data_IF_636595782308
#
_entry.id   IF_636595782308
#
_cell.length_a   1.000
_cell.length_b   1.000
_cell.length_c   1.000
_cell.angle_alpha   90.00
_cell.angle_beta   90.00
_cell.angle_gamma   90.00
#
_symmetry.space_group_name_H-M   'P 1'
#
loop_
_entity.id
_entity.type
_entity.pdbx_description
1 polymer ?
#
# COMPACT_ATOMS: atom_id res chain seq x y z
N UNK A 1 -29.02 -26.69 10.04
CA UNK A 1 -28.13 -25.95 9.13
C UNK A 1 -26.47 -26.10 10.19
N UNK A 2 -25.58 -26.61 9.36
CA UNK A 2 -23.97 -26.51 9.85
C UNK A 2 -23.70 -24.70 9.11
N UNK A 3 -23.35 -23.91 10.68
CA UNK A 3 -23.06 -22.75 10.00
C UNK A 3 -21.39 -22.76 10.04
N UNK A 4 -21.18 -22.53 8.72
CA UNK A 4 -19.71 -22.78 8.43
C UNK A 4 -19.05 -21.55 7.72
N UNK A 5 -18.30 -20.85 7.88
CA UNK A 5 -17.92 -19.59 7.55
C UNK A 5 -16.59 -19.30 7.31
N UNK A 6 -15.62 -19.12 5.81
CA UNK A 6 -14.00 -19.17 5.74
C UNK A 6 -14.21 -17.77 5.09
N UNK A 7 -13.43 -16.55 5.71
CA UNK A 7 -13.50 -15.42 5.06
C UNK A 7 -12.27 -15.20 5.37
N UNK A 8 -11.61 -14.36 3.86
CA UNK A 8 -10.45 -14.11 3.47
C UNK A 8 -10.39 -12.73 2.81
N UNK A 9 -9.21 -12.17 3.22
CA UNK A 9 -8.80 -10.83 2.31
C UNK A 9 -7.70 -10.94 2.21
N UNK A 10 -7.19 -9.75 1.62
CA UNK A 10 -5.50 -9.40 1.03
C UNK A 10 -5.65 -7.81 2.19
N UNK A 11 -6.14 -7.64 2.93
CA UNK A 11 -6.60 -6.82 3.80
C UNK A 11 -7.06 -6.94 5.56
N UNK A 12 -6.60 -6.89 6.32
CA UNK A 12 -6.55 -7.08 7.93
C UNK A 12 -8.30 -6.63 8.25
N UNK A 13 -8.13 -5.49 8.44
CA UNK A 13 -9.51 -4.79 8.44
C UNK A 13 -10.73 -4.98 8.22
N UNK A 14 -10.87 -4.94 6.70
CA UNK A 14 -11.50 -4.96 5.90
C UNK A 14 -12.62 -6.76 6.45
N UNK A 15 -11.29 -7.76 7.06
CA UNK A 15 -11.50 -8.83 7.11
C UNK A 15 -11.86 -8.93 8.43
N UNK A 16 -11.52 -8.61 9.43
CA UNK A 16 -11.98 -8.08 10.72
C UNK A 16 -13.63 -7.42 10.79
N UNK A 17 -13.98 -6.67 10.05
CA UNK A 17 -15.37 -5.94 9.56
C UNK A 17 -16.26 -7.53 9.63
N UNK A 18 -15.84 -8.06 8.00
CA UNK A 18 -16.59 -9.27 7.71
C UNK A 18 -16.62 -10.23 8.80
N UNK A 19 -15.38 -10.66 9.32
CA UNK A 19 -15.37 -11.44 10.61
C UNK A 19 -16.44 -11.34 11.62
N UNK A 20 -16.76 -9.72 12.21
CA UNK A 20 -17.64 -9.65 13.28
C UNK A 20 -19.37 -9.44 13.07
N UNK A 21 -19.19 -9.56 11.33
CA UNK A 21 -20.62 -9.67 10.82
C UNK A 21 -20.80 -11.06 10.80
N UNK A 22 -20.03 -12.00 10.55
CA UNK A 22 -20.10 -13.29 10.23
C UNK A 22 -20.48 -13.57 11.84
N UNK A 23 -19.93 -13.55 13.04
CA UNK A 23 -19.78 -13.89 14.65
C UNK A 23 -21.36 -13.47 14.69
N UNK A 24 -21.04 -12.35 14.19
CA UNK A 24 -22.49 -11.86 15.43
C UNK A 24 -23.77 -12.39 14.45
N UNK A 25 -23.86 -12.39 13.34
CA UNK A 25 -24.93 -13.85 12.75
C UNK A 25 -25.21 -15.19 13.09
N UNK A 26 -23.97 -15.59 13.24
CA UNK A 26 -23.61 -16.71 13.79
C UNK A 26 -24.60 -17.29 14.86
N UNK A 27 -24.03 -16.32 15.83
CA UNK A 27 -24.33 -15.84 17.58
C UNK A 27 -25.99 -15.68 17.36
N UNK A 28 -26.42 -15.03 16.35
CA UNK A 28 -27.69 -14.25 16.50
C UNK A 28 -28.57 -16.07 16.36
N UNK A 29 -28.15 -16.78 15.65
CA UNK A 29 -28.71 -17.48 15.05
C UNK A 29 -28.97 -18.73 15.91
N UNK A 30 -27.86 -18.92 16.96
CA UNK A 30 -27.82 -20.27 17.82
C UNK A 30 -27.98 -19.15 18.66
N UNK A 31 -29.15 -18.41 19.02
CA UNK A 31 -29.87 -17.73 20.61
C UNK A 31 -29.05 -16.79 21.28
N UNK A 32 -27.69 -16.14 21.18
CA UNK A 32 -27.18 -15.23 21.25
C UNK A 32 -25.91 -16.06 21.62
N UNK A 33 -25.47 -16.94 21.76
CA UNK A 33 -24.10 -17.43 22.30
C UNK A 33 -23.05 -16.47 22.07
N UNK A 34 -22.53 -16.91 22.63
CA UNK A 34 -20.66 -15.97 22.86
C UNK A 34 -20.43 -16.54 21.91
N UNK A 35 -18.92 -15.66 21.07
CA UNK A 35 -18.21 -16.46 20.06
C UNK A 35 -16.97 -17.17 21.15
N UNK A 36 -16.12 -18.33 21.12
CA UNK A 36 -15.47 -18.72 21.69
C UNK A 36 -14.42 -19.09 20.25
N UNK A 37 -13.13 -17.65 21.09
CA UNK A 37 -11.93 -17.78 20.46
C UNK A 37 -10.90 -18.41 20.24
N UNK A 38 -10.76 -18.94 19.36
CA UNK A 38 -9.46 -20.23 19.49
C UNK A 38 -8.34 -19.55 19.03
N UNK A 39 -6.82 -20.65 19.89
CA UNK A 39 -5.70 -19.84 19.84
C UNK A 39 -5.17 -19.54 18.31
N UNK A 40 -4.64 -18.74 18.41
CA UNK A 40 -4.08 -18.69 16.88
C UNK A 40 -2.74 -19.45 16.20
N UNK A 41 -2.27 -20.06 17.38
CA UNK A 41 -1.39 -21.58 16.73
C UNK A 41 -1.88 -22.89 16.88
N UNK A 42 -3.34 -22.39 17.11
CA UNK A 42 -4.20 -24.10 17.37
C UNK A 42 -4.28 -24.75 15.41
N UNK A 43 -3.56 -26.24 15.91
CA UNK A 43 -3.55 -27.07 13.98
C UNK A 43 -4.71 -27.27 14.16
N UNK A 44 -4.93 -28.36 12.60
CA UNK A 44 -5.75 -28.83 12.15
C UNK A 44 -6.15 -29.81 12.90
N UNK A 45 -5.47 -30.52 13.20
CA UNK A 45 -6.12 -31.81 14.62
C UNK A 45 -6.38 -31.31 15.69
N UNK A 46 -6.07 -30.51 16.16
CA UNK A 46 -7.07 -29.56 17.87
C UNK A 46 -8.26 -29.30 17.26
N UNK A 47 -7.83 -28.64 16.17
CA UNK A 47 -9.60 -28.05 15.98
C UNK A 47 -10.85 -29.06 15.32
N UNK A 48 -10.02 -30.32 14.83
CA UNK A 48 -10.56 -31.33 14.55
C UNK A 48 -11.11 -31.88 15.53
N UNK A 49 -10.54 -32.09 17.31
CA UNK A 49 -10.69 -32.58 18.14
C UNK A 49 -11.55 -31.95 18.87
N UNK A 50 -11.25 -30.62 18.78
CA UNK A 50 -12.57 -29.43 20.03
C UNK A 50 -14.13 -29.53 18.34
N UNK A 51 -13.60 -29.75 17.43
CA UNK A 51 -15.46 -30.05 16.82
C UNK A 51 -15.85 -30.97 16.95
N UNK A 52 -15.14 -31.94 16.89
CA UNK A 52 -15.84 -33.14 17.30
C UNK A 52 -16.36 -33.26 18.88
N UNK A 53 -16.12 -32.92 19.89
CA UNK A 53 -15.97 -32.94 21.04
C UNK A 53 -17.11 -32.09 21.44
N UNK A 54 -18.64 -32.60 22.32
CA UNK A 54 -19.70 -32.02 22.32
C UNK A 54 -19.33 -31.03 23.40
N UNK A 55 -19.77 -30.08 23.74
CA UNK A 55 -19.74 -29.27 25.20
C UNK A 55 -21.08 -29.78 25.90
N UNK A 56 -20.47 -30.56 27.17
CA UNK A 56 -21.54 -30.99 28.62
C UNK A 56 -22.25 -29.79 28.50
N UNK A 57 -21.64 -28.71 28.74
CA UNK A 57 -22.40 -27.37 29.02
C UNK A 57 -23.09 -26.29 28.46
N UNK A 58 -22.70 -26.27 26.93
CA UNK A 58 -23.25 -25.67 25.79
C UNK A 58 -23.61 -26.59 25.27
N UNK A 59 -24.91 -26.66 24.38
CA UNK A 59 -25.53 -27.02 23.67
C UNK A 59 -25.06 -26.84 22.17
N UNK A 60 -24.68 -25.47 22.55
CA UNK A 60 -24.42 -24.18 21.23
C UNK A 60 -23.09 -23.63 21.16
N UNK A 61 -22.46 -23.52 20.23
CA UNK A 61 -21.48 -23.10 20.12
C UNK A 61 -21.11 -22.25 18.97
N UNK A 62 -20.25 -20.95 19.24
CA UNK A 62 -19.26 -20.22 17.83
C UNK A 62 -18.23 -20.41 18.40
N UNK A 63 -17.78 -20.87 17.71
CA UNK A 63 -16.04 -21.34 17.29
C UNK A 63 -15.61 -20.51 16.26
N UNK A 64 -14.65 -19.34 16.45
CA UNK A 64 -13.51 -18.87 15.61
C UNK A 64 -11.98 -19.07 15.66
N UNK A 65 -11.61 -19.37 14.76
CA UNK A 65 -9.99 -19.36 13.89
C UNK A 65 -9.64 -18.37 13.73
N UNK A 66 -8.69 -17.11 14.42
CA UNK A 66 -8.43 -16.01 14.10
C UNK A 66 -7.60 -16.03 12.69
N UNK A 67 -6.66 -16.94 12.47
CA UNK A 67 -5.53 -16.95 11.75
C UNK A 67 -5.19 -18.98 11.14
N UNK A 68 -6.02 -19.31 9.72
CA UNK A 68 -5.80 -20.37 9.47
C UNK A 68 -5.05 -20.50 8.09
N UNK A 69 -4.30 -19.64 7.79
CA UNK A 69 -3.21 -19.12 6.39
C UNK A 69 -2.39 -20.39 6.04
N UNK A 70 -1.73 -20.49 7.09
CA UNK A 70 -0.78 -21.87 7.19
C UNK A 70 -1.88 -23.18 6.26
N UNK A 71 -2.68 -23.45 6.66
CA UNK A 71 -3.90 -24.41 6.19
C UNK A 71 -4.23 -24.48 4.88
N UNK A 72 -4.43 -23.39 3.81
CA UNK A 72 -4.57 -23.18 2.49
C UNK A 72 -3.64 -22.78 1.83
N UNK A 73 -4.02 -23.60 0.50
CA UNK A 73 -3.15 -23.88 -0.70
C UNK A 73 -3.00 -22.40 -0.79
N UNK A 74 -2.46 -21.22 -0.94
CA UNK A 74 -2.39 -20.17 -1.39
C UNK A 74 -1.38 -20.37 -2.60
N UNK A 75 -1.55 -20.48 -3.68
CA UNK A 75 -0.23 -20.39 -4.91
C UNK A 75 0.76 -19.52 -4.38
N UNK A 76 2.04 -20.18 -4.36
CA UNK A 76 2.96 -19.08 -3.47
C UNK A 76 3.66 -18.58 -5.03
N UNK A 77 3.53 -17.51 -4.75
CA UNK A 77 4.09 -16.21 -6.30
C UNK A 77 5.41 -17.16 -6.93
N UNK A 78 5.40 -17.05 -7.99
CA UNK A 78 6.71 -17.33 -8.48
C UNK A 78 7.20 -15.93 -8.71
N UNK A 79 8.28 -15.70 -7.76
CA UNK A 79 8.79 -14.46 -7.98
C UNK A 79 9.96 -14.92 -8.89
N UNK A 80 10.37 -14.10 -9.61
CA UNK A 80 11.53 -14.40 -11.00
C UNK A 80 12.45 -14.03 -9.62
N UNK A 81 13.41 -14.98 -9.18
CA UNK A 81 15.01 -14.11 -8.84
C UNK A 81 14.82 -14.43 -7.73
N UNK A 82 14.79 -14.94 -6.50
CA UNK A 82 15.14 -14.84 -5.04
C UNK A 82 14.68 -15.97 -4.63
N UNK A 83 15.77 -16.63 -3.42
CA UNK A 83 15.57 -17.26 -2.87
C UNK A 83 15.74 -16.95 -1.36
N UNK A 84 14.07 -16.72 -1.26
CA UNK A 84 13.29 -16.80 0.20
C UNK A 84 12.63 -18.42 -0.22
N UNK A 85 13.57 -19.42 0.90
CA UNK A 85 13.43 -20.45 1.19
C UNK A 85 12.87 -20.30 2.77
N UNK A 86 11.45 -19.88 2.63
CA UNK A 86 10.85 -20.32 3.31
C UNK A 86 9.79 -21.03 3.31
N UNK A 87 9.68 -22.22 2.97
CA UNK A 87 7.91 -23.19 2.76
C UNK A 87 8.17 -23.16 4.12
N UNK A 88 6.64 -22.46 4.58
CA UNK A 88 6.11 -22.77 5.54
C UNK A 88 5.74 -24.05 5.72
N UNK A 89 5.78 -24.97 6.07
CA UNK A 89 5.47 -26.26 6.09
C UNK A 89 3.87 -26.55 5.45
N UNK A 90 3.54 -26.96 4.90
CA UNK A 90 2.17 -27.05 4.07
C UNK A 90 1.81 -27.78 5.35
N UNK A 91 0.31 -27.24 6.26
CA UNK A 91 -0.08 -27.77 7.25
C UNK A 91 -1.13 -28.32 6.66
N UNK A 92 -1.30 -30.11 7.31
CA UNK A 92 -2.38 -30.95 6.02
C UNK A 92 -3.58 -30.59 7.15
N UNK A 93 -4.35 -29.95 6.44
CA UNK A 93 -5.90 -29.64 6.84
C UNK A 93 -6.52 -30.77 6.71
N UNK A 94 -6.45 -31.97 6.06
CA UNK A 94 -7.01 -32.85 6.00
C UNK A 94 -7.99 -33.25 7.41
N UNK A 95 -7.28 -33.16 8.40
CA UNK A 95 -8.47 -33.16 9.55
C UNK A 95 -9.68 -32.68 10.07
N UNK A 96 -9.15 -31.65 9.53
CA UNK A 96 -10.64 -30.17 9.61
C UNK A 96 -11.43 -30.93 8.50
N UNK A 97 -10.93 -30.91 7.04
CA UNK A 97 -11.71 -31.41 5.76
C UNK A 97 -12.89 -32.70 6.20
N UNK A 98 -12.23 -33.62 6.98
CA UNK A 98 -13.15 -34.96 7.21
C UNK A 98 -14.05 -34.41 7.94
N UNK A 99 -13.94 -33.60 9.02
CA UNK A 99 -14.90 -33.15 10.12
C UNK A 99 -16.48 -32.63 9.29
N UNK A 100 -15.44 -31.54 8.16
CA UNK A 100 -16.39 -30.47 7.34
C UNK A 100 -17.77 -31.82 6.91
N UNK A 101 -16.95 -32.46 6.07
CA UNK A 101 -17.68 -33.41 5.40
C UNK A 101 -18.56 -34.31 5.74
N UNK A 102 -17.91 -34.90 7.32
CA UNK A 102 -19.36 -35.67 8.19
C UNK A 102 -20.56 -34.72 8.81
N UNK A 103 -20.27 -33.50 8.95
CA UNK A 103 -20.40 -32.38 9.57
C UNK A 103 -20.79 -32.20 10.77
N UNK A 104 -20.65 -30.80 11.09
CA UNK A 104 -20.93 -30.68 12.49
C UNK A 104 -21.81 -30.71 13.35
N UNK A 105 -21.72 -30.84 14.59
CA UNK A 105 -22.81 -31.00 15.55
C UNK A 105 -23.57 -30.21 15.46
N UNK A 106 -24.86 -30.37 15.72
CA UNK A 106 -26.31 -29.36 15.84
C UNK A 106 -26.03 -28.48 16.68
N UNK A 107 -26.03 -27.31 16.25
CA UNK A 107 -25.58 -26.33 17.43
C UNK A 107 -24.22 -25.69 17.47
N UNK A 108 -23.70 -26.28 16.39
CA UNK A 108 -22.49 -25.52 16.35
C UNK A 108 -21.89 -25.02 15.62
N UNK A 109 -21.33 -23.93 15.17
CA UNK A 109 -21.23 -22.54 14.01
C UNK A 109 -19.91 -22.56 14.26
N UNK A 110 -19.19 -22.65 13.07
CA UNK A 110 -17.55 -22.37 12.61
C UNK A 110 -17.09 -20.96 11.61
N UNK A 111 -16.42 -20.49 12.67
CA UNK A 111 -15.92 -18.98 11.44
C UNK A 111 -14.64 -19.36 11.55
N UNK A 112 -14.74 -19.19 10.33
CA UNK A 112 -12.36 -19.18 10.22
C UNK A 112 -11.78 -18.21 9.41
N UNK A 113 -11.11 -17.58 9.52
CA UNK A 113 -10.51 -16.21 9.01
C UNK A 113 -8.90 -16.17 9.01
N UNK A 114 -8.42 -16.07 7.45
CA UNK A 114 -6.96 -15.56 6.84
C UNK A 114 -6.74 -14.43 6.19
N UNK A 115 -5.61 -14.14 6.50
CA UNK A 115 -5.32 -12.88 5.25
C UNK A 115 -4.50 -13.33 4.59
N UNK A 116 -5.11 -13.54 3.22
CA UNK A 116 -4.24 -13.62 1.96
C UNK A 116 -4.17 -12.86 0.93
N UNK A 117 -3.45 -12.70 0.12
CA UNK A 117 -3.10 -12.30 -1.18
C UNK A 117 -4.13 -12.34 -2.86
N UNK A 118 -4.49 -13.68 -2.38
CA UNK A 118 -5.14 -14.40 -3.31
C UNK A 118 -6.55 -15.40 -2.63
N UNK A 119 -7.33 -15.59 -3.74
CA UNK A 119 -8.69 -16.54 -3.02
C UNK A 119 -8.38 -17.45 -2.84
N UNK A 120 -9.02 -18.23 -1.31
CA UNK A 120 -8.28 -19.76 -1.34
C UNK A 120 -8.61 -20.76 -2.19
N UNK A 121 -7.44 -21.51 -2.03
CA UNK A 121 -7.82 -22.59 -3.21
C UNK A 121 -7.62 -23.98 -2.22
N UNK A 122 -7.78 -25.36 -2.60
CA UNK A 122 -7.33 -26.59 -2.23
C UNK A 122 -8.46 -27.33 -1.66
N UNK A 123 -8.26 -28.49 -0.36
CA UNK A 123 -9.32 -29.49 -0.30
C UNK A 123 -10.00 -28.79 0.98
N UNK A 124 -9.69 -27.62 1.84
CA UNK A 124 -10.26 -27.14 3.16
C UNK A 124 -10.82 -26.16 2.68
N UNK A 125 -10.72 -25.38 1.52
CA UNK A 125 -11.54 -24.24 0.45
C UNK A 125 -12.84 -24.98 -0.04
N UNK A 126 -12.32 -26.09 -0.65
CA UNK A 126 -13.79 -26.46 -1.22
C UNK A 126 -14.51 -27.59 -0.31
N UNK A 127 -14.00 -28.15 0.67
CA UNK A 127 -15.05 -28.44 1.45
C UNK A 127 -16.23 -27.61 2.27
N UNK A 128 -15.41 -25.98 2.80
CA UNK A 128 -15.99 -25.27 2.82
C UNK A 128 -17.02 -24.60 2.12
N UNK A 129 -16.86 -24.51 0.75
CA UNK A 129 -17.63 -24.35 -0.64
C UNK A 129 -18.69 -25.03 -0.52
N UNK A 130 -18.85 -26.45 -0.20
CA UNK A 130 -19.76 -27.53 -0.38
C UNK A 130 -20.75 -27.58 1.05
N UNK A 131 -20.51 -27.34 2.30
CA UNK A 131 -20.84 -27.23 3.76
C UNK A 131 -21.41 -25.78 4.18
N UNK A 132 -20.65 -24.87 3.53
CA UNK A 132 -20.73 -23.46 3.84
C UNK A 132 -20.69 -22.20 2.86
N UNK A 133 -20.25 -21.46 3.60
CA UNK A 133 -19.78 -20.11 2.96
C UNK A 133 -18.67 -19.76 2.93
N UNK A 134 -17.54 -19.87 1.93
CA UNK A 134 -16.44 -19.69 1.26
C UNK A 134 -16.86 -17.83 0.59
N UNK A 135 -15.98 -16.40 1.21
CA UNK A 135 -16.65 -15.32 1.31
C UNK A 135 -15.04 -14.69 0.89
N UNK A 136 -14.22 -14.75 -0.26
CA UNK A 136 -13.80 -13.79 -0.78
C UNK A 136 -13.49 -12.16 -0.65
N UNK A 137 -13.00 -11.76 -0.01
CA UNK A 137 -13.36 -10.11 0.15
C UNK A 137 -12.07 -9.53 -0.90
N UNK A 138 -12.24 -9.54 -1.89
CA UNK A 138 -11.38 -8.91 -2.90
C UNK A 138 -10.98 -7.35 -2.80
N UNK A 139 -9.28 -6.70 -2.76
CA UNK A 139 -9.28 -5.16 -2.86
C UNK A 139 -9.94 -5.00 -4.09
N UNK A 140 -10.71 -3.41 -4.55
CA UNK A 140 -10.71 -2.42 -5.61
C UNK A 140 -9.47 -2.79 -6.29
N UNK A 141 -9.23 -2.24 -7.56
CA UNK A 141 -8.21 -2.34 -8.35
C UNK A 141 -7.91 -1.21 -8.00
N UNK A 142 -6.23 -0.91 -7.70
CA UNK A 142 -5.80 0.50 -7.58
C UNK A 142 -5.83 1.20 -9.37
N UNK A 143 -5.82 2.41 -9.34
CA UNK A 143 -5.67 2.99 -10.17
C UNK A 143 -4.44 2.52 -11.05
N UNK A 144 -4.40 3.17 -12.35
CA UNK A 144 -3.20 2.53 -13.71
C UNK A 144 -2.36 3.81 -13.27
N UNK A 145 -1.10 3.56 -13.56
CA UNK A 145 -0.50 4.95 -13.12
C UNK A 145 0.11 5.98 -13.95
N UNK A 146 -0.83 5.85 -14.54
CA UNK A 146 -1.23 7.24 -16.08
C UNK A 146 -2.63 7.59 -15.85
N UNK A 147 -3.29 7.10 -14.80
CA UNK A 147 -4.75 7.77 -14.47
C UNK A 147 -4.23 8.70 -13.42
N UNK A 148 -4.54 10.00 -13.10
CA UNK A 148 -4.08 10.80 -12.86
C UNK A 148 -5.63 11.48 -11.50
N UNK A 149 -5.44 9.92 -10.98
CA UNK A 149 -6.43 9.81 -10.05
C UNK A 149 -5.71 9.16 -8.80
N UNK A 150 -5.97 9.60 -7.53
CA UNK A 150 -5.41 9.08 -6.48
C UNK A 150 -5.98 7.43 -6.10
N UNK A 151 -7.19 7.35 -6.07
CA UNK A 151 -8.07 6.69 -6.11
C UNK A 151 -9.30 6.28 -6.81
N UNK A 152 -9.29 4.95 -6.86
CA UNK A 152 -10.35 4.96 -8.24
C UNK A 152 -11.72 4.97 -7.29
N UNK A 153 -12.58 4.93 -8.36
CA UNK A 153 -14.02 5.16 -7.47
C UNK A 153 -14.72 4.04 -7.20
N UNK A 154 -14.05 2.81 -7.20
CA UNK A 154 -14.42 1.18 -6.64
C UNK A 154 -13.38 1.15 -5.03
N UNK A 155 -12.61 2.20 -5.22
CA UNK A 155 -11.94 2.51 -3.43
C UNK A 155 -12.25 3.45 -2.98
N UNK A 156 -12.82 4.47 -3.53
CA UNK A 156 -13.77 5.06 -2.95
C UNK A 156 -15.06 4.96 -2.20
N UNK A 157 -15.59 3.72 -3.00
CA UNK A 157 -17.22 3.35 -2.37
C UNK A 157 -16.54 1.91 -1.10
N UNK A 158 -15.57 1.64 -1.46
CA UNK A 158 -15.51 0.44 -0.07
C UNK A 158 -14.75 1.64 1.32
N UNK A 159 -14.09 3.24 1.06
CA UNK A 159 -13.65 3.98 1.88
C UNK A 159 -14.73 4.59 2.75
N UNK A 160 -15.98 4.57 1.74
CA UNK A 160 -17.39 5.45 2.00
C UNK A 160 -18.30 4.22 3.45
N UNK A 161 -17.74 2.95 2.48
CA UNK A 161 -18.54 2.00 3.87
C UNK A 161 -17.83 1.87 4.90
N UNK A 162 -16.49 2.24 5.17
CA UNK A 162 -16.15 1.70 6.03
C UNK A 162 -16.26 2.95 6.94
N UNK A 163 -16.60 4.19 6.21
CA UNK A 163 -16.30 5.61 6.97
C UNK A 163 -17.73 5.74 7.51
N UNK A 164 -19.47 5.01 6.93
CA UNK A 164 -20.03 4.66 7.51
C UNK A 164 -20.64 4.11 8.86
N UNK A 165 -19.67 3.05 8.36
CA UNK A 165 -19.75 1.89 9.77
C UNK A 165 -19.06 2.49 10.99
N UNK A 166 -18.33 3.15 10.86
CA UNK A 166 -17.45 3.63 12.09
C UNK A 166 -17.67 5.27 12.52
N UNK A 167 -18.03 5.94 12.18
CA UNK A 167 -19.19 7.39 12.67
C UNK A 167 -20.37 7.68 12.71
N UNK A 168 -21.23 6.32 12.47
CA UNK A 168 -22.40 6.42 12.64
C UNK A 168 -23.25 7.60 11.88
N UNK A 169 -24.24 8.01 12.52
CA UNK A 169 -24.99 9.57 12.50
C UNK A 169 -24.30 10.59 11.67
N UNK A 170 -22.62 10.94 12.06
CA UNK A 170 -21.91 11.77 11.94
C UNK A 170 -21.82 12.08 10.30
N UNK A 171 -21.96 13.20 9.88
CA UNK A 171 -21.69 13.29 8.29
C UNK A 171 -20.78 14.44 8.03
N UNK A 172 -19.85 13.60 6.58
CA UNK A 172 -18.80 14.37 5.92
C UNK A 172 -19.37 15.21 4.94
N UNK A 173 -18.97 16.74 4.77
CA UNK A 173 -19.63 17.15 3.65
C UNK A 173 -18.86 16.73 2.47
N UNK A 174 -18.79 16.38 1.09
CA UNK A 174 -18.55 15.99 -0.17
C UNK A 174 -16.59 16.17 -0.39
N UNK A 175 -16.60 17.65 0.24
CA UNK A 175 -15.48 18.43 0.11
C UNK A 175 -13.84 17.77 1.71
N UNK A 176 -14.92 17.59 2.50
CA UNK A 176 -14.07 16.86 3.69
C UNK A 176 -13.65 15.90 3.78
N UNK A 177 -14.59 14.52 2.71
CA UNK A 177 -14.65 13.54 2.52
C UNK A 177 -13.49 13.54 1.31
N UNK A 178 -13.41 13.93 0.47
CA UNK A 178 -12.48 14.11 -0.49
C UNK A 178 -10.76 14.40 -0.36
N UNK A 179 -11.25 15.57 0.89
CA UNK A 179 -9.88 15.91 1.11
C UNK A 179 -9.43 14.88 1.96
N UNK A 180 -10.30 13.76 2.98
CA UNK A 180 -9.77 13.02 4.18
C UNK A 180 -9.34 11.62 2.79
N UNK A 181 -10.11 11.26 1.87
CA UNK A 181 -9.35 10.37 1.06
C UNK A 181 -7.65 10.45 -0.11
N UNK A 182 -8.02 12.00 -0.29
CA UNK A 182 -6.55 12.49 -0.68
C UNK A 182 -5.60 12.22 0.40
N UNK A 183 -5.78 12.63 1.53
CA UNK A 183 -4.57 12.81 2.74
C UNK A 183 -4.13 11.36 2.67
N UNK A 184 -5.18 10.10 3.02
CA UNK A 184 -5.08 9.14 3.58
C UNK A 184 -4.73 8.25 3.05
N UNK A 185 -5.24 7.75 1.43
CA UNK A 185 -5.15 7.43 0.22
C UNK A 185 -6.28 5.97 0.42
N UNK A 186 -5.70 4.80 0.02
CA UNK A 186 -6.09 3.28 0.22
C UNK A 186 -6.17 3.15 1.40
N UNK A 187 -6.44 3.18 2.58
CA UNK A 187 -6.04 2.50 3.86
C UNK A 187 -7.17 2.57 5.12
N UNK A 188 -7.95 1.35 4.87
CA UNK A 188 -9.54 0.97 5.32
C UNK A 188 -9.31 1.75 6.97
N UNK A 189 -8.40 0.60 7.77
CA UNK A 189 -7.76 0.93 9.14
C UNK A 189 -7.38 2.24 9.33
N UNK A 190 -6.63 2.92 8.80
CA UNK A 190 -6.15 4.55 9.36
C UNK A 190 -7.54 5.41 8.93
N UNK A 191 -8.33 5.28 8.17
CA UNK A 191 -9.55 6.07 7.99
C UNK A 191 -10.39 6.23 9.06
N UNK A 192 -10.91 4.22 9.39
CA UNK A 192 -11.44 4.44 10.32
C UNK A 192 -11.31 4.84 11.51
N UNK A 193 -9.80 4.99 12.17
CA UNK A 193 -9.38 5.89 13.33
C UNK A 193 -9.46 7.06 12.92
N UNK A 194 -9.03 7.95 11.82
CA UNK A 194 -9.33 9.51 11.63
C UNK A 194 -10.90 9.54 11.20
N UNK A 195 -11.23 8.53 11.03
CA UNK A 195 -13.33 9.04 10.75
C UNK A 195 -13.82 9.25 11.81
N UNK A 196 -13.41 8.28 13.20
CA UNK A 196 -13.70 8.45 14.89
C UNK A 196 -13.49 9.34 15.25
N UNK A 197 -12.38 10.35 14.92
CA UNK A 197 -11.47 10.78 16.04
C UNK A 197 -11.80 12.00 15.19
N UNK A 198 -12.57 12.10 14.12
CA UNK A 198 -13.39 13.45 13.13
C UNK A 198 -14.72 13.58 13.66
N UNK A 199 -14.88 12.76 14.05
CA UNK A 199 -16.65 12.33 14.63
C UNK A 199 -16.91 12.86 16.07
N UNK A 200 -15.59 12.54 16.82
CA UNK A 200 -15.90 12.49 18.12
C UNK A 200 -15.26 14.22 18.96
N UNK A 201 -14.32 14.40 17.49
CA UNK A 201 -14.17 16.18 17.68
C UNK A 201 -15.14 16.92 16.90
N UNK A 202 -16.43 16.27 16.14
CA UNK A 202 -17.50 17.28 15.47
C UNK A 202 -18.55 17.48 16.71
N UNK A 203 -18.46 19.13 17.09
CA UNK A 203 -19.78 19.52 18.44
C UNK A 203 -20.97 19.72 17.19
N UNK A 204 -21.67 19.39 15.99
CA UNK A 204 -22.56 19.56 15.36
C UNK A 204 -22.81 18.17 14.67
N UNK A 205 -22.08 17.32 14.54
CA UNK A 205 -22.49 15.56 14.04
C UNK A 205 -22.14 15.94 12.61
N UNK A 206 -21.46 16.97 12.47
CA UNK A 206 -21.11 17.61 10.60
C UNK A 206 -19.48 17.75 10.64
N UNK A 207 -19.00 16.91 9.89
CA UNK A 207 -17.24 17.19 9.84
C UNK A 207 -16.86 18.01 7.92
N UNK A 208 -16.59 19.18 8.20
CA UNK A 208 -16.22 19.83 7.02
C UNK A 208 -14.54 19.93 6.56
N UNK A 209 -14.51 20.32 5.79
CA UNK A 209 -13.31 20.45 5.47
C UNK A 209 -12.09 21.26 6.12
N UNK A 210 -12.71 22.04 6.89
CA UNK A 210 -11.70 23.05 7.88
C UNK A 210 -10.89 21.98 9.28
N UNK A 211 -12.22 21.37 9.58
CA UNK A 211 -11.87 20.10 10.51
C UNK A 211 -11.10 19.27 10.02
N UNK A 212 -11.23 18.66 9.12
CA UNK A 212 -10.15 17.91 8.23
C UNK A 212 -8.81 18.36 8.27
N UNK A 213 -8.76 19.22 8.15
CA UNK A 213 -7.25 20.31 7.69
C UNK A 213 -6.61 20.78 9.55
N UNK A 214 -7.27 20.75 10.19
CA UNK A 214 -6.78 20.79 11.58
C UNK A 214 -6.37 19.79 12.14
N UNK A 215 -7.54 18.29 12.00
CA UNK A 215 -7.13 16.91 12.68
C UNK A 215 -6.69 16.01 12.11
N UNK A 216 -6.36 15.93 10.72
CA UNK A 216 -6.19 14.90 10.17
C UNK A 216 -5.03 15.46 9.35
N UNK A 217 -3.86 14.76 10.07
CA UNK A 217 -2.90 15.03 9.23
C UNK A 217 -2.52 14.25 7.72
N UNK A 218 -2.33 15.05 6.80
CA UNK A 218 -1.91 14.12 5.95
C UNK A 218 -0.92 13.01 6.08
N UNK A 219 -1.19 11.38 5.32
CA UNK A 219 -0.63 10.13 5.43
C UNK A 219 0.95 10.50 5.76
N UNK A 220 1.56 10.05 7.03
CA UNK A 220 2.55 9.89 7.14
C UNK A 220 3.68 10.42 6.55
N UNK A 221 3.89 11.40 6.33
CA UNK A 221 4.99 11.97 5.44
C UNK A 221 5.84 10.81 4.77
N UNK A 222 6.32 10.06 3.94
CA UNK A 222 6.93 9.52 3.45
C UNK A 222 7.88 10.01 2.63
N UNK A 223 9.13 9.66 2.57
CA UNK A 223 10.37 9.83 1.52
C UNK A 223 9.61 9.36 -0.06
N UNK A 224 8.47 8.19 -0.03
CA UNK A 224 8.53 7.84 -1.72
C UNK A 224 7.85 9.19 -2.43
N UNK A 225 6.94 10.11 -1.63
CA UNK A 225 6.67 11.26 -2.34
C UNK A 225 7.75 12.46 -2.61
N UNK A 226 8.98 12.48 -2.10
CA UNK A 226 9.87 13.22 -2.90
C UNK A 226 10.19 12.57 -4.27
N UNK A 227 10.34 11.26 -4.42
CA UNK A 227 10.93 11.16 -5.74
C UNK A 227 9.56 11.44 -6.79
N UNK A 228 8.25 11.33 -6.68
CA UNK A 228 7.49 11.88 -7.40
C UNK A 228 7.64 12.88 -7.51
N UNK A 229 7.33 13.73 -6.44
CA UNK A 229 8.01 15.21 -6.45
C UNK A 229 8.86 15.73 -7.41
N UNK A 230 10.37 15.09 -7.00
CA UNK A 230 11.26 15.69 -8.06
C UNK A 230 11.09 15.27 -9.46
N UNK A 231 10.28 14.20 -9.49
CA UNK A 231 10.16 13.77 -11.00
C UNK A 231 9.40 14.44 -11.90
N UNK A 232 8.28 15.14 -11.18
CA UNK A 232 7.29 15.84 -11.65
C UNK A 232 7.14 17.82 -11.61
N UNK A 233 8.20 18.20 -10.87
CA UNK A 233 9.07 19.18 -10.85
C UNK A 233 7.93 19.93 -9.69
N UNK A 234 7.98 19.48 -8.60
CA UNK A 234 6.72 19.97 -7.49
C UNK A 234 7.60 20.11 -6.11
N UNK A 235 7.70 21.51 -5.81
CA UNK A 235 8.26 21.98 -4.80
C UNK A 235 7.40 21.77 -3.42
N UNK A 236 6.17 22.01 -3.63
CA UNK A 236 5.06 21.78 -2.74
C UNK A 236 5.73 20.46 -1.31
N UNK A 237 5.45 19.35 -1.82
CA UNK A 237 5.25 18.36 -1.38
C UNK A 237 6.85 17.85 -0.61
N UNK A 238 8.06 18.22 -1.72
CA UNK A 238 8.97 18.21 -0.65
C UNK A 238 9.38 18.69 0.51
N UNK A 239 9.31 20.34 0.47
CA UNK A 239 9.15 21.49 1.28
C UNK A 239 8.30 20.78 2.16
N UNK A 240 7.24 20.11 2.16
CA UNK A 240 6.50 19.63 3.12
C UNK A 240 6.93 18.97 4.40
N UNK A 241 8.11 18.16 3.45
CA UNK A 241 8.70 16.87 4.22
C UNK A 241 9.77 17.70 4.92
N UNK A 242 10.35 18.73 4.43
CA UNK A 242 11.74 19.52 4.89
C UNK A 242 10.92 20.40 6.45
N UNK A 243 9.77 20.69 6.11
CA UNK A 243 9.22 21.15 7.05
C UNK A 243 9.05 20.74 8.32
N UNK A 244 8.54 19.72 7.77
CA UNK A 244 7.89 18.27 8.66
C UNK A 244 9.14 17.98 9.55
N UNK A 245 9.91 17.48 9.41
CA UNK A 245 11.09 17.02 9.57
C UNK A 245 11.99 18.17 10.63
N UNK A 246 12.07 19.27 9.60
CA UNK A 246 12.70 20.61 10.91
C UNK A 246 11.65 20.76 12.53
N UNK A 247 10.55 20.32 12.31
CA UNK A 247 8.83 20.39 13.06
C UNK A 247 9.41 19.55 14.11
N UNK A 248 10.05 18.42 13.94
CA UNK A 248 10.42 16.83 14.57
C UNK A 248 9.41 16.19 14.32
N UNK A 249 8.59 15.78 13.96
CA UNK A 249 7.30 15.22 12.56
C UNK A 249 8.06 14.00 12.79
N UNK A 250 7.40 12.50 12.76
CA UNK A 250 8.15 11.43 12.28
C UNK A 250 8.07 11.32 10.37
N UNK A 251 8.79 11.06 10.26
CA UNK A 251 9.37 10.61 8.58
C UNK A 251 9.45 9.06 8.75
N UNK A 252 8.85 8.55 7.79
CA UNK A 252 9.28 7.43 7.61
C UNK A 252 9.80 6.72 6.10
N UNK A 253 10.63 5.93 6.13
CA UNK A 253 10.91 5.74 4.90
C UNK A 253 10.44 4.68 3.91
N UNK A 254 10.79 4.44 2.58
CA UNK A 254 10.24 3.54 1.84
C UNK A 254 9.30 2.05 2.61
N UNK A 255 10.21 1.84 3.15
CA UNK A 255 9.86 0.45 4.34
C UNK A 255 8.66 0.89 5.62
N UNK A 256 8.32 1.78 5.61
CA UNK A 256 7.64 2.52 6.49
C UNK A 256 8.44 2.56 8.35
N UNK A 257 9.81 2.79 8.41
CA UNK A 257 10.41 3.03 9.62
C UNK A 257 10.51 4.28 9.68
N UNK A 258 10.20 4.47 11.37
CA UNK A 258 10.38 6.06 11.65
C UNK A 258 11.57 6.43 11.29
N UNK A 259 12.01 7.50 10.43
CA UNK A 259 13.34 8.00 10.48
C UNK A 259 13.37 8.57 11.33
N UNK A 260 15.27 8.52 12.16
CA UNK A 260 15.12 9.71 12.57
C UNK A 260 15.91 11.13 12.33
N UNK A 261 15.31 11.90 12.97
CA UNK A 261 15.31 13.48 12.65
C UNK A 261 16.91 13.97 11.82
N UNK A 262 17.78 13.38 12.71
CA UNK A 262 18.91 13.87 11.74
C UNK A 262 19.84 12.82 10.11
N UNK A 263 18.82 11.88 10.17
CA UNK A 263 18.94 11.15 9.10
C UNK A 263 17.94 11.45 8.24
N UNK A 264 17.08 12.23 8.21
CA UNK A 264 15.98 12.58 7.53
C UNK A 264 17.19 13.65 6.17
N UNK A 265 17.48 14.52 6.27
CA UNK A 265 18.18 15.42 5.46
C UNK A 265 19.05 14.73 4.38
N UNK A 266 20.07 13.81 5.25
CA UNK A 266 20.98 12.86 4.91
C UNK A 266 20.34 12.03 3.37
N UNK A 267 19.21 11.32 4.01
CA UNK A 267 18.71 10.42 2.66
C UNK A 267 17.41 11.65 1.68
N UNK A 268 17.48 12.60 2.19
CA UNK A 268 16.84 13.81 1.38
C UNK A 268 17.25 14.06 0.21
N UNK A 269 18.68 14.62 0.80
CA UNK A 269 19.94 15.21 -0.50
C UNK A 269 20.56 13.60 -1.31
N UNK A 270 20.65 12.38 -0.61
CA UNK A 270 21.03 11.54 -1.12
C UNK A 270 20.03 10.83 -2.30
N UNK A 271 18.82 10.88 -1.79
CA UNK A 271 17.91 10.29 -3.22
C UNK A 271 17.80 11.91 -4.11
N UNK A 272 17.84 13.28 -3.48
CA UNK A 272 17.77 14.04 -4.93
C UNK A 272 18.63 13.75 -5.59
N UNK A 273 20.32 13.76 -5.09
CA UNK A 273 21.45 13.35 -5.76
C UNK A 273 20.82 12.35 -7.29
N UNK A 274 20.84 11.69 -6.41
CA UNK A 274 20.64 10.50 -7.43
C UNK A 274 19.59 10.10 -8.80
N UNK A 275 18.74 10.86 -8.15
CA UNK A 275 17.31 11.18 -9.30
C UNK A 275 18.21 12.19 -10.08
N UNK A 276 18.71 13.35 -9.68
CA UNK A 276 19.38 14.65 -10.81
C UNK A 276 20.53 13.55 -11.50
N UNK A 277 21.21 13.13 -10.79
CA UNK A 277 22.05 12.28 -11.93
C UNK A 277 21.67 11.66 -13.02
N UNK A 278 20.49 10.79 -12.68
CA UNK A 278 19.71 9.85 -13.62
C UNK A 278 19.42 10.67 -14.98
N UNK A 279 18.75 11.98 -14.27
CA UNK A 279 17.78 12.82 -15.47
C UNK A 279 18.79 13.88 -16.03
N UNK A 280 19.67 14.04 -15.85
CA UNK A 280 21.33 14.79 -15.89
C UNK A 280 21.73 13.72 -17.02
N UNK A 281 21.89 12.25 -16.45
CA UNK A 281 22.38 11.33 -17.71
C UNK A 281 21.46 11.23 -18.60
N UNK A 282 20.30 11.01 -18.70
CA UNK A 282 19.35 10.87 -19.74
C UNK A 282 19.25 11.68 -20.40
N UNK A 283 19.46 12.74 -20.19
CA UNK A 283 19.66 14.10 -21.17
C UNK A 283 20.33 14.30 -22.09
N UNK A 284 21.39 14.06 -21.36
CA UNK A 284 22.48 14.10 -22.19
C UNK A 284 23.04 12.83 -23.20
N UNK A 285 22.34 11.56 -22.69
CA UNK A 285 21.64 10.76 -23.48
C UNK A 285 21.16 10.34 -24.32
N UNK A 286 20.17 11.30 -24.39
CA UNK A 286 18.96 11.66 -25.30
C UNK A 286 19.36 13.08 -26.78
N UNK A 287 19.88 13.83 -26.18
CA UNK A 287 20.41 14.84 -26.81
C UNK A 287 21.58 14.04 -27.65
N UNK A 288 22.70 13.44 -27.37
CA UNK A 288 23.29 12.95 -28.35
C UNK A 288 22.65 11.70 -29.54
N UNK A 289 21.90 11.32 -29.29
CA UNK A 289 20.84 10.39 -30.05
C UNK A 289 19.75 10.73 -30.57
N UNK A 290 19.58 12.14 -30.70
CA UNK A 290 18.58 12.77 -30.93
C UNK A 290 16.73 12.18 -31.22
N UNK A 291 16.59 11.53 -29.59
CA UNK A 291 15.32 11.17 -29.02
C UNK A 291 15.26 13.09 -27.68
N UNK A 292 16.10 13.75 -27.60
CA UNK A 292 15.42 14.90 -26.71
C UNK A 292 13.86 15.66 -26.95
N UNK A 293 13.69 15.45 -28.43
CA UNK A 293 12.14 16.38 -28.35
C UNK A 293 11.24 15.38 -27.95
N UNK A 294 11.47 14.27 -28.15
CA UNK A 294 10.46 13.28 -27.43
C UNK A 294 10.39 13.21 -26.15
N UNK A 295 10.97 13.94 -25.04
CA UNK A 295 11.28 14.37 -23.82
C UNK A 295 10.09 15.48 -23.24
N UNK A 296 10.00 16.40 -24.57
CA UNK A 296 9.51 17.86 -24.23
C UNK A 296 7.76 17.48 -23.46
N UNK A 297 7.66 18.05 -22.26
CA UNK A 297 6.70 17.63 -21.68
C UNK A 297 4.99 17.68 -22.18
N UNK A 298 4.93 18.75 -23.57
CA UNK A 298 3.53 18.20 -24.02
C UNK A 298 3.46 17.33 -25.29
N UNK A 299 4.64 16.40 -25.75
CA UNK A 299 4.70 15.16 -25.91
C UNK A 299 4.44 13.88 -25.01
N UNK A 300 4.92 13.80 -23.51
CA UNK A 300 4.69 13.01 -22.74
C UNK A 300 3.64 13.46 -21.80
N UNK A 301 2.74 14.47 -22.04
CA UNK A 301 1.55 14.54 -21.30
C UNK A 301 0.55 13.73 -21.89
N UNK A 302 0.49 13.43 -22.64
CA UNK A 302 -0.43 12.33 -23.06
C UNK A 302 -0.43 10.89 -22.33
N UNK A 303 -1.71 10.94 -21.57
CA UNK A 303 -2.16 9.11 -21.23
C UNK A 303 -1.91 7.92 -22.12
N UNK A 304 -1.74 8.20 -23.22
CA UNK A 304 -1.18 6.96 -23.88
C UNK A 304 -0.07 7.12 -24.20
N UNK A 305 0.62 8.02 -24.03
CA UNK A 305 1.93 7.95 -24.06
C UNK A 305 2.98 7.21 -23.99
N UNK A 306 2.71 6.52 -22.85
CA UNK A 306 3.15 5.67 -22.32
C UNK A 306 3.31 4.23 -22.81
N UNK A 307 1.67 3.82 -22.82
CA UNK A 307 1.93 2.48 -23.61
C UNK A 307 1.89 2.24 -25.12
N UNK A 308 1.60 3.23 -25.86
CA UNK A 308 1.64 3.38 -27.27
C UNK A 308 2.67 3.92 -27.66
N UNK A 309 3.58 4.84 -26.81
CA UNK A 309 5.14 5.06 -27.78
C UNK A 309 6.04 5.03 -27.15
N UNK A 310 5.84 5.15 -25.51
CA UNK A 310 6.97 5.10 -25.19
C UNK A 310 7.77 3.28 -24.96
N UNK A 311 6.58 2.52 -24.44
CA UNK A 311 6.64 1.16 -24.25
C UNK A 311 7.13 0.49 -25.84
N UNK A 312 6.32 0.89 -26.90
CA UNK A 312 6.84 0.22 -28.06
C UNK A 312 8.01 0.64 -28.91
N UNK A 313 8.39 2.23 -28.97
CA UNK A 313 9.22 2.86 -29.99
C UNK A 313 10.59 3.26 -28.91
N UNK A 314 10.42 3.95 -27.89
CA UNK A 314 11.34 5.10 -27.39
C UNK A 314 12.38 4.22 -26.49
N UNK A 315 11.29 3.58 -25.32
CA UNK A 315 11.70 2.52 -24.26
C UNK A 315 12.87 1.76 -24.25
N UNK A 316 12.53 0.54 -25.20
CA UNK A 316 13.31 -0.57 -26.47
C UNK A 316 14.78 0.14 -26.61
N UNK A 317 14.92 1.54 -27.34
CA UNK A 317 16.09 1.58 -28.25
C UNK A 317 16.91 2.62 -26.87
N UNK A 318 16.18 2.88 -25.52
CA UNK A 318 16.72 3.75 -24.83
C UNK A 318 17.88 2.26 -24.13
N UNK A 319 16.80 1.41 -23.62
CA UNK A 319 17.66 0.53 -23.18
C UNK A 319 18.75 -0.08 -24.27
N UNK A 320 18.91 -0.26 -24.77
CA UNK A 320 19.70 -0.49 -25.85
C UNK A 320 21.29 0.65 -25.49
N UNK A 321 20.62 1.46 -25.32
CA UNK A 321 21.77 2.65 -25.45
C UNK A 321 22.67 2.87 -23.66
N UNK A 322 21.55 2.57 -22.96
CA UNK A 322 22.03 2.28 -21.65
C UNK A 322 22.59 1.51 -21.63
N UNK A 323 22.38 -0.02 -21.83
CA UNK A 323 23.21 -1.18 -21.85
C UNK A 323 24.95 -0.95 -22.42
N UNK A 324 24.90 -0.04 -23.58
CA UNK A 324 26.31 -0.08 -24.45
C UNK A 324 26.82 0.39 -23.38
N UNK A 325 26.19 1.98 -22.46
CA UNK A 325 27.03 2.71 -21.54
C UNK A 325 27.13 2.33 -20.29
N UNK A 326 27.42 0.77 -19.87
CA UNK A 326 27.27 0.55 -18.40
C UNK A 326 28.73 0.34 -18.14
N UNK A 327 29.09 0.81 -17.13
CA UNK A 327 28.35 1.20 -16.14
C UNK A 327 27.90 2.55 -15.82
N UNK A 328 26.43 3.32 -15.39
CA UNK A 328 26.09 3.92 -16.08
C UNK A 328 24.96 4.43 -14.27
N UNK A 329 24.52 5.86 -14.36
CA UNK A 329 23.52 6.36 -13.02
C UNK A 329 22.46 5.73 -13.24
N UNK A 330 22.29 4.84 -14.33
CA UNK A 330 20.92 3.59 -14.15
C UNK A 330 20.98 2.20 -14.32
N UNK A 331 22.33 1.83 -14.49
CA UNK A 331 23.04 0.90 -14.34
C UNK A 331 24.50 0.75 -13.06
N UNK A 332 24.17 -0.09 -12.37
CA UNK A 332 25.56 -0.41 -11.47
C UNK A 332 25.80 -1.54 -12.40
N UNK A 333 27.64 -1.86 -12.09
CA UNK A 333 28.03 -3.27 -12.31
C UNK A 333 27.61 -4.35 -11.86
N UNK A 334 26.92 -5.34 -12.42
CA UNK A 334 26.64 -6.12 -12.23
C UNK A 334 25.07 -5.91 -11.87
N UNK A 335 24.05 -5.13 -12.12
CA UNK A 335 22.73 -5.18 -12.17
C UNK A 335 21.70 -5.05 -12.76
N UNK A 336 20.61 -5.23 -13.18
CA UNK A 336 19.70 -5.58 -14.62
C UNK A 336 19.40 -3.84 -14.80
N UNK A 337 18.97 -3.67 -15.97
CA UNK A 337 18.82 -2.27 -16.52
C UNK A 337 17.11 -2.38 -15.32
N UNK A 338 16.96 -0.71 -15.71
CA UNK A 338 15.04 0.07 -14.78
C UNK A 338 14.37 -1.17 -15.89
N UNK A 339 13.10 -1.00 -15.27
CA UNK A 339 12.02 -1.71 -16.16
C UNK A 339 11.70 -0.45 -17.24
N UNK A 340 11.08 -1.16 -17.80
CA UNK A 340 10.44 0.46 -19.04
C UNK A 340 9.33 1.15 -18.04
N UNK A 341 8.37 0.89 -17.28
CA UNK A 341 8.00 1.42 -16.80
C UNK A 341 9.21 2.86 -15.47
N UNK A 342 9.69 2.58 -15.16
CA UNK A 342 10.87 3.26 -14.33
C UNK A 342 11.46 4.04 -14.71
N UNK A 343 12.00 3.96 -16.30
CA UNK A 343 13.07 4.60 -17.29
C UNK A 343 11.61 5.63 -17.70
N UNK A 344 10.38 5.34 -18.18
CA UNK A 344 9.73 6.13 -18.55
C UNK A 344 8.87 6.96 -17.80
N UNK A 345 8.73 7.20 -16.50
CA UNK A 345 8.60 8.14 -15.46
C UNK A 345 9.95 8.96 -15.61
N UNK A 346 11.21 8.48 -15.21
CA UNK A 346 12.36 9.39 -14.96
C UNK A 346 12.50 9.79 -16.69
N UNK A 347 12.42 9.50 -17.79
CA UNK A 347 12.43 9.99 -18.54
C UNK A 347 11.20 11.03 -19.27
N UNK A 348 10.12 11.22 -18.84
CA UNK A 348 9.54 12.37 -18.69
C UNK A 348 9.87 13.33 -17.73
N UNK A 349 10.18 12.82 -16.40
CA UNK A 349 11.11 13.82 -15.65
C UNK A 349 12.10 14.56 -15.65
N UNK A 350 12.83 13.90 -16.65
CA UNK A 350 14.13 14.38 -17.27
C UNK A 350 13.87 15.31 -18.38
N UNK A 351 12.81 15.40 -18.61
CA UNK A 351 11.95 16.49 -19.92
C UNK A 351 11.37 18.08 -19.44
N UNK A 352 11.10 17.81 -17.55
CA UNK A 352 10.84 18.81 -16.77
C UNK A 352 11.85 19.41 -16.94
N UNK A 353 13.54 19.43 -16.93
CA UNK A 353 14.90 20.20 -16.11
C UNK A 353 15.40 20.71 -17.72
N UNK A 354 15.87 21.61 -17.90
CA UNK A 354 17.12 22.03 -18.63
C UNK A 354 17.89 21.16 -18.20
N UNK A 355 19.00 21.13 -18.85
CA UNK A 355 20.41 20.66 -18.69
C UNK A 355 21.56 21.23 -17.37
N UNK A 356 21.43 22.39 -18.06
CA UNK A 356 22.16 23.42 -17.26
C UNK A 356 21.55 23.83 -15.29
N UNK A 357 19.61 23.35 -15.25
CA UNK A 357 19.17 22.98 -14.11
C UNK A 357 19.97 21.90 -13.18
N UNK A 358 19.91 21.06 -13.93
CA UNK A 358 20.40 19.69 -13.31
C UNK A 358 22.12 19.59 -12.63
N UNK A 359 22.89 20.84 -13.99
CA UNK A 359 24.04 20.57 -13.40
C UNK A 359 24.71 21.69 -12.08
N UNK A 360 23.73 22.46 -12.47
CA UNK A 360 23.64 23.78 -11.35
C UNK A 360 23.85 23.19 -9.91
N UNK A 361 22.22 22.06 -10.14
CA UNK A 361 21.61 21.35 -8.80
C UNK A 361 22.70 20.51 -8.36
N UNK A 362 23.34 19.69 -9.29
CA UNK A 362 24.85 18.82 -8.89
C UNK A 362 25.64 19.63 -8.18
N UNK A 363 25.89 20.71 -8.64
CA UNK A 363 27.14 21.12 -8.56
C UNK A 363 27.41 22.04 -7.02
N UNK A 364 25.84 22.42 -6.60
CA UNK A 364 25.64 22.82 -5.38
C UNK A 364 25.45 21.77 -4.52
N UNK A 365 25.20 20.51 -4.46
CA UNK A 365 25.29 19.36 -3.52
C UNK A 365 26.49 19.46 -2.42
N UNK A 366 27.81 19.92 -2.78
CA UNK A 366 28.68 19.97 -2.01
C UNK A 366 28.40 21.28 -0.76
N UNK A 367 27.82 22.52 -1.29
CA UNK A 367 27.69 23.31 -0.34
C UNK A 367 26.69 22.70 0.79
N UNK A 368 25.59 22.45 -0.02
CA UNK A 368 24.04 21.59 0.91
C UNK A 368 24.68 20.37 1.88
N UNK A 369 26.11 19.51 1.38
CA UNK A 369 26.54 18.64 2.19
C UNK A 369 26.99 19.21 2.91
N UNK A 370 28.13 20.07 3.22
CA UNK A 370 28.64 20.74 4.06
C UNK A 370 27.65 21.90 5.22
N UNK A 371 27.07 22.50 4.57
CA UNK A 371 25.58 22.82 5.54
C UNK A 371 24.94 21.88 6.39
N UNK A 372 24.83 20.83 6.15
CA UNK A 372 23.74 19.47 6.85
C UNK A 372 24.76 18.76 7.92
N UNK A 373 25.70 19.50 8.38
CA UNK A 373 26.83 18.73 8.84
C UNK A 373 26.25 19.93 10.39
N UNK A 374 25.97 21.60 10.11
CA UNK A 374 25.70 22.21 11.20
C UNK A 374 23.86 22.52 11.18
N UNK A 375 23.98 23.45 12.06
CA UNK A 375 22.20 23.25 12.80
C UNK A 375 21.22 23.60 11.64
N UNK A 376 21.70 24.43 10.25
CA UNK A 376 20.37 24.87 9.38
C UNK A 376 20.49 23.93 8.25
N UNK A 377 20.56 22.60 8.61
CA UNK A 377 20.33 21.49 7.62
C UNK A 377 19.36 21.94 7.02
N UNK A 378 17.88 21.90 7.29
CA UNK A 378 16.43 21.96 6.81
C UNK A 378 16.82 23.18 6.00
N UNK A 379 16.73 24.49 6.68
CA UNK A 379 16.58 25.67 6.08
C UNK A 379 17.78 25.59 4.65
N UNK A 380 19.27 25.13 4.61
CA UNK A 380 19.62 24.68 3.40
C UNK A 380 18.99 23.61 2.36
N UNK A 381 18.14 22.66 3.28
CA UNK A 381 17.85 21.68 2.11
C UNK A 381 16.62 22.70 1.35
N UNK A 382 15.42 23.32 2.20
CA UNK A 382 14.48 24.26 1.98
C UNK A 382 15.03 25.44 0.60
N UNK A 383 16.16 25.98 1.02
CA UNK A 383 16.93 27.41 -0.36
C UNK A 383 17.10 25.82 -1.46
N UNK A 384 17.49 25.43 -1.06
CA UNK A 384 17.94 24.43 -2.46
C UNK A 384 17.27 24.20 -3.43
N UNK A 385 16.26 22.83 -2.71
CA UNK A 385 15.09 22.40 -3.49
C UNK A 385 14.05 23.76 -3.80
N UNK A 386 13.95 24.90 -3.66
CA UNK A 386 13.04 25.74 -3.75
C UNK A 386 13.76 26.46 -5.67
N UNK A 387 15.45 26.73 -5.13
CA UNK A 387 15.87 26.94 -5.69
C UNK A 387 15.95 26.29 -7.55
N UNK A 388 15.61 24.81 -7.69
CA UNK A 388 15.60 23.95 -8.24
C UNK A 388 14.30 23.46 -8.53
N UNK A 389 13.15 23.46 -7.98
CA UNK A 389 12.04 23.08 -8.19
C UNK A 389 11.41 24.23 -8.40
N UNK A 390 11.39 25.49 -8.25
CA UNK A 390 10.38 26.60 -8.55
C UNK A 390 10.92 27.20 -10.43
#
# INVERSE_FOLDING_TARGET
MAHVYLLASPDDYLLENRVREALASASSELGGVEPEFLREEMTPEELAVELCSPSLFAPQRVLFAPDIRSWLDIPARRGRGGRDKASEAEVDAEPVVRVLNEGLSEGTALVMAAVCREKPKGPLAKAVEEVGTLRWISLPPQPKPWEDVSLSGEQCEVLREVLAQEVGEVRFTPEAERLLFDRLGFAPRLLAQEGRKLAAASAAGRVDEDLVRALCFPKERSLDVVLDALLERKAEPVLDIVAAAAGGLPIRDRHGRIMTPKGVPIVLLSQASLVFQRLLYLRILTAGNGLIDDMAPERTSDRYWYPSRFKKEIGPKLLELIEVDAPSPLIRSGSKPPSLFTLGGLFRGAGRYRTSELERALAELGSVETALRGDLAMEALSVWFTGILD
#
